data_IF_477714518159
#
_entry.id   IF_477714518159
#
_cell.length_a   1.000
_cell.length_b   1.000
_cell.length_c   1.000
_cell.angle_alpha   90.00
_cell.angle_beta   90.00
_cell.angle_gamma   90.00
#
_symmetry.space_group_name_H-M   'P 1'
#
loop_
_entity.id
_entity.type
_entity.pdbx_description
1 polymer ?
#
# COMPACT_ATOMS: atom_id res chain seq x y z
N UNK A 1 12.14 -0.52 18.21
CA UNK A 1 12.13 -1.73 17.93
C UNK A 1 10.70 -1.63 17.10
N UNK A 2 9.86 -1.29 17.97
CA UNK A 2 8.12 -1.73 17.49
C UNK A 2 7.96 -0.68 16.45
N UNK A 3 8.41 0.69 16.08
CA UNK A 3 7.87 1.33 15.13
C UNK A 3 8.17 0.63 13.75
N UNK A 4 9.31 -0.59 13.28
CA UNK A 4 9.48 -1.11 12.46
C UNK A 4 8.51 -2.31 12.01
N UNK A 5 8.14 -2.84 13.02
CA UNK A 5 7.24 -3.48 12.96
C UNK A 5 5.60 -3.40 13.02
N UNK A 6 5.29 -2.28 13.19
CA UNK A 6 4.34 -1.60 12.62
C UNK A 6 3.93 -1.56 11.25
N UNK A 7 4.73 -0.81 11.43
CA UNK A 7 5.18 -0.34 9.51
C UNK A 7 5.04 -1.70 8.13
N UNK A 8 6.03 -2.58 9.15
CA UNK A 8 5.80 -4.26 8.16
C UNK A 8 4.68 -4.39 8.02
N UNK A 9 3.83 -4.34 9.56
CA UNK A 9 2.35 -4.96 9.36
C UNK A 9 1.15 -4.20 8.60
N UNK A 10 1.45 -3.01 8.46
CA UNK A 10 0.85 -2.21 7.57
C UNK A 10 1.11 -2.20 6.46
N UNK A 11 2.08 -2.25 5.97
CA UNK A 11 2.35 -3.00 4.51
C UNK A 11 1.90 -3.88 4.11
N UNK A 12 1.90 -5.35 4.62
CA UNK A 12 1.53 -6.47 4.53
C UNK A 12 0.04 -6.44 4.65
N UNK A 13 -0.46 -5.61 5.50
CA UNK A 13 -2.19 -5.67 5.70
C UNK A 13 -2.39 -4.88 4.03
N UNK A 14 -1.98 -3.59 3.66
CA UNK A 14 -2.27 -2.86 2.51
C UNK A 14 -2.48 -3.29 1.22
N UNK A 15 -1.28 -4.60 0.79
CA UNK A 15 -1.24 -4.92 -0.15
C UNK A 15 -1.74 -5.83 -0.25
N UNK A 16 -2.58 -6.76 0.95
CA UNK A 16 -3.39 -7.79 0.63
C UNK A 16 -5.23 -7.19 0.61
N UNK A 17 -4.91 -6.10 1.44
CA UNK A 17 -6.16 -5.45 1.39
C UNK A 17 -6.52 -4.97 -0.39
N UNK A 18 -5.64 -4.55 -1.27
CA UNK A 18 -5.86 -4.02 -2.48
C UNK A 18 -6.03 -5.24 -3.49
N UNK A 19 -5.30 -6.45 -3.36
CA UNK A 19 -6.12 -7.65 -3.84
C UNK A 19 -7.19 -8.09 -4.01
N UNK A 20 -8.12 -8.35 -2.51
CA UNK A 20 -9.11 -8.64 -1.90
C UNK A 20 -9.80 -7.50 -2.29
N UNK A 21 -9.42 -6.56 -2.30
CA UNK A 21 -10.79 -5.44 -2.25
C UNK A 21 -10.77 -5.06 -4.17
N UNK A 22 -9.49 -5.62 -4.61
CA UNK A 22 -9.48 -5.70 -6.54
C UNK A 22 -10.65 -6.93 -7.14
N UNK A 23 -10.20 -8.00 -5.97
CA UNK A 23 -11.15 -9.26 -6.71
C UNK A 23 -12.42 -9.24 -6.30
N UNK A 24 -12.85 -8.52 -4.79
CA UNK A 24 -14.07 -8.31 -4.72
C UNK A 24 -14.92 -7.61 -5.90
N UNK A 25 -14.51 -6.40 -5.95
CA UNK A 25 -14.74 -5.12 -7.16
C UNK A 25 -15.00 -5.76 -8.34
N UNK A 26 -14.05 -6.72 -8.76
CA UNK A 26 -14.26 -7.28 -10.29
C UNK A 26 -15.52 -8.42 -9.95
N UNK A 27 -15.56 -8.87 -8.93
CA UNK A 27 -16.89 -9.56 -8.96
C UNK A 27 -17.94 -9.23 -8.83
N UNK A 28 -18.26 -7.69 -8.22
CA UNK A 28 -19.34 -7.02 -8.13
C UNK A 28 -19.83 -6.34 -9.48
N UNK A 29 -18.90 -6.14 -10.36
CA UNK A 29 -18.70 -5.76 -11.60
C UNK A 29 -18.99 -6.09 -12.74
N UNK A 30 -18.46 -7.80 -12.44
CA UNK A 30 -18.96 -8.96 -13.62
C UNK A 30 -20.32 -9.04 -13.05
N UNK A 31 -21.46 -8.62 -12.32
CA UNK A 31 -22.36 -8.93 -11.47
C UNK A 31 -22.56 -10.55 -11.17
N UNK A 32 -21.61 -11.17 -11.17
CA UNK A 32 -21.33 -12.65 -10.42
C UNK A 32 -22.52 -12.78 -9.09
N UNK A 33 -23.09 -14.32 -9.72
CA UNK A 33 -23.90 -14.51 -8.58
C UNK A 33 -23.35 -15.14 -7.31
N UNK A 34 -21.89 -15.44 -7.35
CA UNK A 34 -21.49 -15.61 -6.00
C UNK A 34 -21.82 -14.43 -4.95
N UNK A 35 -21.84 -13.35 -5.58
CA UNK A 35 -22.03 -11.80 -4.31
C UNK A 35 -23.18 -12.07 -4.24
N UNK A 36 -24.08 -12.23 -3.24
CA UNK A 36 -25.53 -12.38 -2.96
C UNK A 36 -25.76 -11.01 -2.61
N UNK A 37 -25.13 -9.83 -3.29
CA UNK A 37 -25.32 -8.46 -2.82
C UNK A 37 -26.20 -7.86 -3.76
N UNK A 38 -27.68 -6.76 -3.04
CA UNK A 38 -28.53 -5.93 -3.52
C UNK A 38 -27.54 -4.60 -4.06
N UNK A 39 -27.50 -4.08 -5.10
CA UNK A 39 -27.13 -2.87 -5.90
C UNK A 39 -25.66 -3.21 -6.32
N UNK A 40 -25.28 -4.07 -7.02
CA UNK A 40 -23.73 -4.34 -7.30
C UNK A 40 -23.08 -3.40 -8.21
N UNK A 41 -23.81 -2.76 -8.90
CA UNK A 41 -23.29 -1.20 -9.65
C UNK A 41 -22.17 -0.23 -8.46
N UNK A 42 -23.00 -0.08 -7.31
CA UNK A 42 -23.01 1.39 -6.37
C UNK A 42 -22.04 0.57 -5.85
N UNK A 43 -22.03 -0.84 -5.28
CA UNK A 43 -21.21 -1.10 -4.21
C UNK A 43 -19.49 -1.41 -5.22
N UNK A 44 -19.57 -1.67 -6.73
CA UNK A 44 -18.54 -1.83 -6.41
C UNK A 44 -17.60 -0.64 -6.87
N UNK A 45 -18.59 0.52 -6.96
CA UNK A 45 -17.60 1.89 -7.17
C UNK A 45 -17.30 1.83 -5.77
N UNK A 46 -17.94 1.40 -4.76
CA UNK A 46 -17.23 1.73 -3.47
C UNK A 46 -15.92 1.22 -3.09
N UNK A 47 -16.04 -0.35 -3.60
CA UNK A 47 -14.93 -1.56 -3.47
C UNK A 47 -13.61 -0.62 -4.03
N UNK A 48 -13.81 0.05 -5.32
CA UNK A 48 -12.61 0.18 -5.93
C UNK A 48 -12.52 1.08 -5.26
N UNK A 49 -12.93 2.16 -4.85
CA UNK A 49 -12.45 3.38 -3.81
C UNK A 49 -11.77 3.23 -2.68
N UNK A 50 -12.22 2.20 -1.88
CA UNK A 50 -11.59 1.47 -0.66
C UNK A 50 -10.50 0.72 -1.27
N UNK A 51 -9.76 -0.15 -2.11
CA UNK A 51 -8.89 -0.61 -2.92
C UNK A 51 -7.65 0.92 -2.82
N UNK A 52 -8.44 1.71 -4.19
CA UNK A 52 -7.47 2.79 -4.14
C UNK A 52 -6.37 3.54 -2.84
N UNK A 53 -7.39 3.92 -1.88
CA UNK A 53 -7.14 4.05 -0.34
C UNK A 53 -6.03 3.30 -0.23
N UNK A 54 -6.20 1.74 0.20
CA UNK A 54 -5.26 1.13 0.71
C UNK A 54 -4.23 0.58 0.09
N UNK A 55 -4.03 1.29 -1.82
CA UNK A 55 -2.99 1.09 -2.20
C UNK A 55 -2.27 2.66 -2.11
N UNK A 56 -2.99 3.96 -1.87
CA UNK A 56 -2.33 5.09 -1.26
C UNK A 56 -1.70 4.92 0.04
N UNK A 57 -2.64 4.47 1.07
CA UNK A 57 -1.80 3.92 2.11
C UNK A 57 -0.26 3.24 2.08
N UNK A 58 -0.15 1.82 1.23
CA UNK A 58 0.75 1.51 1.06
C UNK A 58 1.98 2.16 -0.03
N UNK A 59 1.75 2.93 -0.66
CA UNK A 59 2.55 4.34 -1.22
C UNK A 59 3.14 4.88 -0.13
N UNK A 60 2.63 5.57 0.82
CA UNK A 60 3.19 6.64 1.27
C UNK A 60 3.91 5.46 2.54
N UNK A 61 3.60 4.69 3.12
CA UNK A 61 4.22 3.71 3.99
C UNK A 61 5.35 2.89 3.22
N UNK A 62 5.84 2.30 2.03
CA UNK A 62 6.88 2.55 1.36
C UNK A 62 7.75 3.63 1.08
N UNK A 63 7.37 4.73 1.11
CA UNK A 63 8.05 5.93 1.00
C UNK A 63 8.65 5.91 2.06
N UNK A 64 8.23 6.20 3.26
CA UNK A 64 9.18 6.52 4.62
C UNK A 64 9.81 5.09 4.61
N UNK A 65 9.62 4.00 4.68
CA UNK A 65 10.62 2.75 4.76
C UNK A 65 11.92 3.32 3.95
N UNK A 66 11.18 3.66 2.31
CA UNK A 66 12.48 3.81 1.52
C UNK A 66 13.39 4.86 1.93
N UNK A 67 13.13 5.92 2.59
CA UNK A 67 13.76 7.44 3.53
C UNK A 67 14.60 6.59 4.47
N UNK A 68 14.03 5.71 5.53
CA UNK A 68 14.76 5.03 6.31
C UNK A 68 15.59 4.31 5.62
N UNK A 69 16.08 3.64 5.01
CA UNK A 69 16.87 2.98 4.12
C UNK A 69 18.60 3.90 4.50
N UNK A 70 19.23 3.33 5.42
CA UNK A 70 20.60 4.25 5.18
C UNK A 70 21.05 4.05 3.50
N UNK A 71 21.06 5.38 3.04
CA UNK A 71 21.91 5.13 1.81
C UNK A 71 23.20 4.76 2.16
N UNK A 72 23.34 3.60 1.57
CA UNK A 72 25.06 2.89 1.81
C UNK A 72 26.13 3.91 0.84
N UNK A 73 26.22 4.94 1.50
CA UNK A 73 27.30 5.34 0.83
C UNK A 73 28.57 4.64 0.11
N UNK A 74 29.03 3.99 -0.74
CA UNK A 74 30.30 3.55 -0.77
C UNK A 74 31.59 4.20 -0.11
N UNK A 75 32.23 3.69 0.59
CA UNK A 75 33.31 3.98 1.58
C UNK A 75 34.60 4.91 0.85
N UNK A 76 33.82 5.21 -0.02
CA UNK A 76 34.57 6.36 -0.53
C UNK A 76 34.33 7.79 -0.79
N UNK A 77 33.28 8.47 -0.75
CA UNK A 77 32.50 9.37 -0.38
C UNK A 77 32.30 9.68 1.46
N UNK A 78 33.45 10.30 1.62
CA UNK A 78 32.93 11.07 2.59
C UNK A 78 32.28 12.34 2.50
N UNK A 79 31.06 13.01 2.83
CA UNK A 79 30.63 14.02 2.76
C UNK A 79 31.79 15.06 3.15
N UNK A 80 32.25 15.92 2.43
CA UNK A 80 33.20 17.04 2.22
C UNK A 80 32.70 18.23 2.86
N UNK A 81 32.42 17.98 4.28
CA UNK A 81 32.25 18.71 5.37
C UNK A 81 33.96 18.75 6.52
N UNK A 82 34.55 19.01 5.76
CA UNK A 82 35.81 19.55 6.03
C UNK A 82 36.30 20.91 5.30
N UNK A 83 36.21 22.20 5.25
CA UNK A 83 36.82 22.78 5.07
C UNK A 83 35.59 24.45 4.45
N UNK A 84 35.03 25.06 5.89
CA UNK A 84 34.64 26.72 5.60
C UNK A 84 34.78 26.81 7.42
#
# INVERSE_FOLDING_TARGET
MSNSFCVNYLLLISIGGVFILIYIGSLCAANSEELKVEDKKDHASAVFIAAAIYLFIFIVMLGIKCRKRPIVVPQGYQVLDEAS
#
